data_IF_969983141606
#
_entry.id   IF_969983141606
#
_cell.length_a   1.000
_cell.length_b   1.000
_cell.length_c   1.000
_cell.angle_alpha   90.00
_cell.angle_beta   90.00
_cell.angle_gamma   90.00
#
_symmetry.space_group_name_H-M   'P 1'
#
loop_
_entity.id
_entity.type
_entity.pdbx_description
1 polymer ?
#
# COMPACT_ATOMS: atom_id res chain seq x y z
N UNK A 1 -9.16 7.94 -12.23
CA UNK A 1 -10.17 7.55 -11.91
C UNK A 1 -10.29 8.74 -10.85
N UNK A 2 -11.30 9.51 -10.98
CA UNK A 2 -11.49 10.87 -9.71
C UNK A 2 -12.41 10.14 -8.62
N UNK A 3 -12.03 10.34 -7.18
CA UNK A 3 -12.73 9.96 -6.05
C UNK A 3 -13.85 11.35 -5.92
N UNK A 4 -15.11 11.02 -5.93
CA UNK A 4 -15.97 12.75 -5.93
C UNK A 4 -16.19 13.09 -4.61
N UNK A 5 -15.93 14.24 -5.12
CA UNK A 5 -16.09 15.58 -3.53
C UNK A 5 -17.50 14.80 -2.48
N UNK A 6 -16.71 14.83 -1.61
CA UNK A 6 -17.40 14.15 -0.15
C UNK A 6 -17.59 12.96 0.35
N UNK A 7 -16.38 12.52 -0.33
CA UNK A 7 -16.06 10.84 0.08
C UNK A 7 -15.89 10.66 1.08
N UNK A 8 -15.51 10.14 2.18
CA UNK A 8 -14.92 10.32 3.60
C UNK A 8 -13.59 9.52 3.13
N UNK A 9 -12.79 9.94 4.13
CA UNK A 9 -11.63 9.98 4.02
C UNK A 9 -11.15 7.98 3.70
N UNK A 10 -11.79 7.93 5.17
CA UNK A 10 -12.07 5.89 5.22
C UNK A 10 -11.77 5.66 4.03
N UNK A 11 -13.02 6.05 3.37
CA UNK A 11 -13.60 5.13 1.99
C UNK A 11 -12.32 5.47 1.09
N UNK A 12 -12.26 6.18 0.75
CA UNK A 12 -11.18 7.18 -0.22
C UNK A 12 -9.79 6.53 0.05
N UNK A 13 -9.15 6.18 1.82
CA UNK A 13 -8.38 5.22 2.15
C UNK A 13 -8.09 4.21 1.68
N UNK A 14 -9.25 3.18 1.84
CA UNK A 14 -10.01 1.84 1.43
C UNK A 14 -9.88 1.90 0.20
N UNK A 15 -10.17 2.48 -0.94
CA UNK A 15 -10.53 2.61 -2.48
C UNK A 15 -9.00 2.26 -2.62
N UNK A 16 -7.86 2.90 -2.57
CA UNK A 16 -6.69 3.04 -2.67
C UNK A 16 -5.66 1.69 -2.29
N UNK A 17 -6.07 1.18 -1.09
CA UNK A 17 -5.81 -0.08 -0.66
C UNK A 17 -6.00 -1.31 -2.06
N UNK A 18 -7.60 -1.27 -2.30
CA UNK A 18 -8.23 -2.15 -3.38
C UNK A 18 -7.14 -2.15 -4.42
N UNK A 19 -7.30 -0.89 -5.26
CA UNK A 19 -6.60 -0.34 -6.17
C UNK A 19 -5.22 -0.93 -5.69
N UNK A 20 -4.18 -0.89 -4.86
CA UNK A 20 -3.03 -1.52 -5.00
C UNK A 20 -2.69 -3.09 -4.93
N UNK A 21 -3.72 -3.35 -4.57
CA UNK A 21 -4.11 -5.00 -5.01
C UNK A 21 -4.15 -5.45 -5.82
N UNK A 22 -4.80 -4.80 -6.57
CA UNK A 22 -5.03 -5.00 -8.21
C UNK A 22 -3.66 -4.97 -9.01
N UNK A 23 -3.78 -3.88 -9.17
CA UNK A 23 -1.92 -3.39 -9.95
C UNK A 23 -0.94 -4.78 -9.46
N UNK A 24 -1.06 -5.40 -8.10
CA UNK A 24 0.00 -6.37 -7.50
C UNK A 24 -0.74 -7.72 -8.10
N UNK A 25 -1.70 -8.03 -8.36
CA UNK A 25 -2.59 -9.11 -9.33
C UNK A 25 -1.95 -8.86 -10.47
N UNK A 26 -1.96 -7.63 -11.19
CA UNK A 26 -1.33 -7.70 -12.32
C UNK A 26 0.07 -7.36 -12.72
N UNK A 27 0.60 -7.79 -11.76
CA UNK A 27 2.10 -7.82 -11.96
C UNK A 27 2.55 -6.14 -11.83
N UNK A 28 1.83 -4.94 -11.80
CA UNK A 28 2.44 -3.69 -11.83
C UNK A 28 2.99 -3.25 -10.41
N UNK A 29 3.93 -4.01 -10.05
CA UNK A 29 4.54 -3.26 -8.62
C UNK A 29 4.92 -1.50 -8.40
N UNK A 30 4.89 -1.11 -9.42
CA UNK A 30 5.36 0.23 -9.47
C UNK A 30 3.51 1.40 -9.12
N UNK A 31 3.42 0.51 -9.57
CA UNK A 31 2.05 1.11 -9.22
C UNK A 31 0.91 0.74 -8.06
N UNK A 32 1.19 -0.91 -7.66
CA UNK A 32 0.69 -1.17 -6.40
C UNK A 32 1.33 -0.50 -5.09
N UNK A 33 2.18 -0.28 -5.18
CA UNK A 33 3.12 0.83 -4.57
C UNK A 33 3.08 2.05 -4.35
N UNK A 34 2.83 2.60 -5.36
CA UNK A 34 2.04 4.22 -5.83
C UNK A 34 0.43 4.26 -5.17
N UNK A 35 -0.08 3.40 -5.24
CA UNK A 35 -1.25 3.26 -4.16
C UNK A 35 -1.38 3.50 -3.39
N UNK A 36 -0.35 2.28 -2.65
CA UNK A 36 -0.38 2.08 -1.19
C UNK A 36 0.04 3.87 -0.45
N UNK A 37 0.94 4.21 -1.02
CA UNK A 37 1.69 5.76 -0.32
C UNK A 37 0.49 6.50 -0.21
N UNK A 38 -0.73 6.51 -1.92
CA UNK A 38 -1.86 7.18 -2.03
C UNK A 38 -2.75 7.03 -0.37
N UNK A 39 -3.05 6.07 -0.18
CA UNK A 39 -3.88 5.64 0.90
C UNK A 39 -3.33 5.93 2.16
N UNK A 40 -1.68 5.59 2.52
CA UNK A 40 -0.88 6.84 3.28
C UNK A 40 -1.37 7.72 3.73
N UNK A 41 -1.31 8.65 2.72
CA UNK A 41 -1.58 9.97 2.82
C UNK A 41 -3.00 10.83 3.08
N UNK A 42 -4.06 9.76 2.55
CA UNK A 42 -5.41 10.02 3.08
C UNK A 42 -6.19 9.34 4.24
N UNK A 43 -5.62 8.30 4.65
CA UNK A 43 -5.57 7.56 5.66
C UNK A 43 -4.32 6.40 6.32
N UNK A 44 -3.74 7.57 7.38
CA UNK A 44 -2.41 6.94 7.92
C UNK A 44 -2.49 5.39 8.92
N UNK A 45 -3.60 6.15 9.68
CA UNK A 45 -3.95 5.24 10.86
C UNK A 45 -4.12 3.91 10.08
N UNK A 46 -5.27 3.92 9.44
CA UNK A 46 -6.01 2.71 8.35
C UNK A 46 -5.00 1.87 7.44
N UNK A 47 -4.17 2.64 6.61
CA UNK A 47 -3.34 2.45 6.60
C UNK A 47 -1.97 0.91 6.96
N UNK A 48 -1.43 1.83 8.42
CA UNK A 48 -0.57 1.50 8.84
C UNK A 48 -1.03 0.12 9.16
N UNK A 49 -2.34 -0.17 10.07
CA UNK A 49 -2.71 -0.86 10.50
C UNK A 49 -3.79 -2.28 9.63
N UNK A 50 -3.64 -1.73 8.36
CA UNK A 50 -4.82 -2.91 7.49
C UNK A 50 -4.11 -4.13 7.54
N UNK A 51 -4.59 -5.02 7.36
CA UNK A 51 -4.00 -6.63 7.13
C UNK A 51 -3.36 -6.57 5.58
N UNK A 52 -4.85 -6.10 4.93
CA UNK A 52 -4.34 -6.23 3.35
C UNK A 52 -3.31 -5.24 3.07
N UNK A 53 -2.89 -4.10 3.83
CA UNK A 53 -1.68 -3.25 3.17
C UNK A 53 -0.30 -4.16 3.60
N UNK A 54 -0.38 -5.01 4.97
CA UNK A 54 0.62 -5.64 5.64
C UNK A 54 0.76 -6.45 4.05
N UNK A 55 0.02 -7.27 3.55
CA UNK A 55 0.42 -8.49 2.85
C UNK A 55 0.66 -7.96 1.45
N UNK A 56 0.03 -6.89 1.23
CA UNK A 56 0.68 -6.17 -0.21
C UNK A 56 1.95 -5.94 0.05
N UNK A 57 2.78 -5.30 1.14
CA UNK A 57 3.84 -4.92 0.96
C UNK A 57 4.64 -5.95 1.48
N UNK A 58 4.30 -7.12 2.19
CA UNK A 58 5.37 -8.84 2.34
C UNK A 58 5.16 -8.75 0.56
N UNK A 59 4.34 -9.10 -0.27
CA UNK A 59 4.68 -9.85 -1.56
C UNK A 59 5.34 -8.77 -2.31
N UNK A 60 5.48 -7.34 -2.12
CA UNK A 60 5.98 -6.44 -3.62
C UNK A 60 7.29 -6.02 -2.46
N UNK A 61 7.93 -6.82 -1.22
CA UNK A 61 9.06 -6.96 -0.38
C UNK A 61 9.93 -8.27 -0.79
N UNK A 62 8.85 -9.53 -1.57
CA UNK A 62 9.67 -10.43 -2.09
C UNK A 62 10.38 -10.48 -3.17
N UNK A 63 9.20 -9.86 -4.17
CA UNK A 63 8.89 -9.50 -5.18
C UNK A 63 10.58 -8.77 -5.92
N UNK A 64 10.91 -7.76 -5.16
CA UNK A 64 11.57 -6.47 -5.05
C UNK A 64 13.56 -7.15 -4.62
N UNK A 65 13.36 -8.23 -3.90
CA UNK A 65 14.08 -8.61 -3.45
C UNK A 65 15.68 -8.38 -4.15
N UNK A 66 16.03 -7.13 -5.33
CA UNK A 66 17.26 -6.41 -5.78
C UNK A 66 17.29 -4.82 -5.59
N UNK A 67 15.90 -4.47 -5.52
CA UNK A 67 15.73 -3.44 -5.58
C UNK A 67 15.10 -2.49 -4.44
N UNK A 68 15.17 -2.53 -3.51
CA UNK A 68 14.47 -0.73 -3.06
C UNK A 68 14.43 0.03 -1.63
N UNK A 69 15.21 0.75 -1.12
CA UNK A 69 15.19 1.54 0.07
C UNK A 69 13.87 1.77 0.49
N UNK A 70 12.62 1.90 -0.48
CA UNK A 70 11.75 2.66 -0.08
C UNK A 70 10.28 1.35 0.11
N UNK A 71 10.65 0.34 -0.29
CA UNK A 71 9.62 -0.32 0.34
C UNK A 71 9.57 -1.00 1.66
N UNK A 72 10.79 -1.19 1.74
CA UNK A 72 11.34 -1.79 3.16
C UNK A 72 11.15 -0.11 3.89
N UNK A 73 11.54 0.94 3.76
CA UNK A 73 11.17 1.85 4.82
C UNK A 73 9.36 1.80 4.88
N UNK A 74 8.79 1.99 3.63
CA UNK A 74 7.51 1.69 3.99
C UNK A 74 6.98 0.50 4.97
N UNK A 75 7.64 -0.64 5.10
CA UNK A 75 7.52 -1.63 5.95
C UNK A 75 7.78 -1.54 7.29
N UNK A 76 8.80 -0.82 7.37
CA UNK A 76 9.34 -0.42 8.81
C UNK A 76 8.11 0.40 9.37
N UNK A 77 7.55 1.74 8.22
CA UNK A 77 6.32 2.36 8.76
C UNK A 77 5.54 1.52 9.39
N UNK A 78 5.28 0.06 8.79
CA UNK A 78 3.61 -0.85 8.73
C UNK A 78 4.09 -1.31 10.17
N UNK A 79 5.57 -1.17 10.38
CA UNK A 79 6.11 -1.73 12.00
C UNK A 79 5.71 -3.59 11.62
N UNK A 80 6.08 -3.99 10.51
CA UNK A 80 5.88 -5.60 9.61
C UNK A 80 7.73 -5.70 9.43
N UNK A 81 8.57 -5.09 9.26
CA UNK A 81 9.67 -5.08 8.54
C UNK A 81 10.75 -6.71 8.89
N UNK A 82 10.39 -6.92 10.33
CA UNK A 82 10.82 -7.88 11.44
C UNK A 82 10.39 -8.93 10.44
N UNK A 83 9.16 -9.03 9.95
CA UNK A 83 8.55 -10.41 9.27
C UNK A 83 8.03 -10.71 7.88
N UNK A 84 9.41 -9.51 7.12
CA UNK A 84 9.79 -9.96 5.93
C UNK A 84 10.52 -10.97 5.31
#
# INVERSE_FOLDING_TARGET
>A
MVIPAGTSKERAGHHFIDISRAYLLHGDRRQAFGALQKARAITPAQTRYNPMVHETVRALARAEARSVDTVHGFSVWCGIADRL
#
